data_IF_199995960870
#
_entry.id   IF_199995960870
#
_cell.length_a   1.000
_cell.length_b   1.000
_cell.length_c   1.000
_cell.angle_alpha   90.00
_cell.angle_beta   90.00
_cell.angle_gamma   90.00
#
_symmetry.space_group_name_H-M   'P 1'
#
loop_
_entity.id
_entity.type
_entity.pdbx_description
1 polymer ?
#
# COMPACT_ATOMS: atom_id res chain seq x y z
N UNK A 1 9.52 -7.71 15.35
CA UNK A 1 9.70 -6.78 16.40
C UNK A 1 9.45 -5.58 16.19
N UNK A 2 10.54 -4.58 15.50
CA UNK A 2 10.62 -3.66 15.32
C UNK A 2 8.82 -2.85 14.45
N UNK A 3 8.43 -3.81 13.24
CA UNK A 3 7.71 -3.50 12.83
C UNK A 3 6.44 -3.82 13.43
N UNK A 4 6.21 -4.67 14.37
CA UNK A 4 5.11 -4.73 15.51
C UNK A 4 4.97 -4.22 15.96
N UNK A 5 6.02 -2.84 17.01
CA UNK A 5 5.98 -1.88 17.92
C UNK A 5 5.89 -0.55 17.00
N UNK A 6 6.43 -0.23 15.60
CA UNK A 6 5.31 0.66 15.04
C UNK A 6 4.18 0.68 14.73
N UNK A 7 3.99 -0.65 14.33
CA UNK A 7 2.33 -0.83 14.14
C UNK A 7 1.59 -0.61 15.13
N UNK A 8 1.63 -1.46 16.41
CA UNK A 8 0.94 -0.89 17.39
C UNK A 8 0.70 0.46 17.95
N UNK A 9 1.38 1.51 17.22
CA UNK A 9 1.39 3.25 17.83
C UNK A 9 0.21 3.94 17.03
N UNK A 10 0.32 3.15 15.49
CA UNK A 10 -0.52 3.94 13.99
C UNK A 10 -1.53 3.42 13.99
N UNK A 11 -2.34 4.52 13.64
CA UNK A 11 -3.27 4.09 12.97
C UNK A 11 -4.00 4.07 11.52
N UNK A 12 -2.65 5.33 11.08
CA UNK A 12 -2.35 4.97 9.14
C UNK A 12 -1.27 4.03 8.69
N UNK A 13 -1.38 3.59 8.04
CA UNK A 13 -0.56 2.85 7.27
C UNK A 13 -0.25 3.13 5.59
N UNK A 14 0.75 3.61 5.21
CA UNK A 14 0.92 3.25 3.57
C UNK A 14 1.74 2.31 2.84
N UNK A 15 1.37 1.97 2.26
CA UNK A 15 1.81 0.42 2.14
C UNK A 15 2.36 0.83 0.20
N UNK A 16 3.46 0.60 0.47
CA UNK A 16 4.20 0.88 -1.34
C UNK A 16 4.49 -0.33 -1.18
N UNK A 17 4.07 -1.16 -2.70
CA UNK A 17 4.21 -2.30 -3.62
C UNK A 17 4.83 -2.08 -5.12
N UNK A 18 5.93 -2.68 -5.50
CA UNK A 18 5.83 -2.36 -7.07
C UNK A 18 4.91 -3.49 -7.48
N UNK A 19 4.11 -3.43 -8.71
CA UNK A 19 3.35 -4.66 -9.39
C UNK A 19 4.21 -5.70 -10.21
N UNK A 20 4.04 -6.84 -9.85
CA UNK A 20 4.46 -7.60 -10.74
C UNK A 20 3.44 -8.72 -11.03
N UNK A 21 3.65 -9.02 -12.36
CA UNK A 21 2.68 -9.65 -13.05
C UNK A 21 1.29 -9.71 -13.05
N UNK A 22 1.37 -8.38 -12.60
CA UNK A 22 -0.26 -8.18 -12.48
C UNK A 22 -0.83 -7.61 -10.78
N UNK A 23 -0.06 -8.20 -10.23
CA UNK A 23 0.06 -8.67 -8.39
C UNK A 23 0.92 -8.13 -7.86
N UNK A 24 0.57 -8.04 -6.45
CA UNK A 24 1.59 -7.34 -5.32
C UNK A 24 2.99 -7.74 -5.35
N UNK A 25 4.05 -7.72 -4.42
CA UNK A 25 5.37 -8.28 -3.92
C UNK A 25 4.66 -9.34 -3.05
N UNK A 26 5.43 -10.66 -3.40
CA UNK A 26 5.36 -12.12 -2.58
C UNK A 26 5.66 -11.63 -1.19
N UNK A 27 6.85 -10.97 -0.83
CA UNK A 27 7.41 -10.87 0.33
C UNK A 27 6.89 -9.72 0.96
N UNK A 28 5.96 -9.08 0.63
CA UNK A 28 4.63 -8.38 1.19
C UNK A 28 3.57 -9.20 1.54
N UNK A 29 3.03 -9.97 1.27
CA UNK A 29 2.20 -10.93 1.40
C UNK A 29 2.85 -11.96 2.55
N UNK A 30 3.98 -12.25 2.83
CA UNK A 30 4.69 -13.63 3.71
C UNK A 30 4.72 -11.83 4.51
N UNK A 31 5.08 -11.06 4.57
CA UNK A 31 5.37 -10.34 5.81
C UNK A 31 4.04 -9.82 6.57
N UNK A 32 2.88 -9.24 5.89
CA UNK A 32 1.83 -9.31 6.68
C UNK A 32 1.28 -10.89 7.17
N UNK A 33 1.61 -11.93 6.49
CA UNK A 33 0.88 -13.20 7.37
C UNK A 33 1.52 -13.18 8.35
N UNK A 34 2.84 -13.28 8.45
CA UNK A 34 3.68 -13.09 9.93
C UNK A 34 2.96 -12.06 10.93
N UNK A 35 2.63 -11.31 10.75
CA UNK A 35 2.03 -9.77 11.48
C UNK A 35 1.15 -10.02 12.26
N UNK A 36 0.00 -10.69 10.80
CA UNK A 36 -0.89 -11.64 11.37
C UNK A 36 -1.33 -12.57 12.32
N UNK A 37 -0.20 -12.63 12.47
CA UNK A 37 -0.30 -14.25 13.62
C UNK A 37 -0.56 -13.60 15.28
N UNK A 38 -1.38 -14.17 15.95
CA UNK A 38 -0.99 -13.88 17.50
C UNK A 38 0.28 -13.72 18.26
N UNK A 39 0.18 -12.69 18.76
CA UNK A 39 1.53 -12.51 19.60
C UNK A 39 1.11 -11.78 20.75
N UNK A 40 2.36 -12.23 21.76
CA UNK A 40 1.90 -11.12 23.59
C UNK A 40 0.20 -11.36 23.45
N UNK A 41 -0.24 -9.68 23.59
CA UNK A 41 -1.87 -9.47 23.95
C UNK A 41 -2.41 -10.12 22.86
N UNK A 42 -2.08 -9.85 21.48
CA UNK A 42 -3.03 -9.78 20.38
C UNK A 42 -3.46 -10.58 19.59
N UNK A 43 -4.46 -10.81 19.16
CA UNK A 43 -5.14 -12.16 18.68
C UNK A 43 -4.77 -12.47 17.42
N UNK A 44 -5.13 -13.09 16.41
CA UNK A 44 -4.93 -13.49 15.35
C UNK A 44 -6.00 -12.22 14.70
N UNK A 45 -4.91 -11.58 13.45
CA UNK A 45 -5.59 -10.16 12.76
C UNK A 45 -5.82 -9.17 13.81
N UNK A 46 -5.51 -8.82 15.44
CA UNK A 46 -5.83 -7.84 15.96
C UNK A 46 -4.79 -6.86 16.26
N UNK A 47 -3.87 -6.65 15.62
CA UNK A 47 -2.72 -5.86 15.09
C UNK A 47 -3.49 -4.88 14.31
N UNK A 48 -4.05 -5.23 13.12
CA UNK A 48 -4.71 -4.68 11.99
C UNK A 48 -6.19 -4.22 12.23
N UNK A 49 -6.41 -5.09 12.95
CA UNK A 49 -8.01 -4.32 13.13
C UNK A 49 -8.00 -2.88 13.42
N UNK A 50 -9.08 -2.36 12.30
CA UNK A 50 -9.91 -0.99 12.64
C UNK A 50 -8.39 0.14 11.91
N UNK A 51 -7.33 -0.10 12.09
CA UNK A 51 -6.26 0.64 10.87
C UNK A 51 -6.81 0.88 10.08
N UNK A 52 -6.39 2.21 9.46
CA UNK A 52 -6.21 2.53 7.81
C UNK A 52 -5.52 2.07 7.10
N UNK A 53 -5.71 2.04 5.68
CA UNK A 53 -4.43 1.69 5.16
C UNK A 53 -4.59 2.37 3.72
N UNK A 54 -3.76 2.53 2.64
CA UNK A 54 -4.23 3.56 1.26
C UNK A 54 -2.50 2.68 1.07
N UNK A 55 -2.87 2.15 -0.40
CA UNK A 55 -2.22 1.92 -1.24
C UNK A 55 -1.10 2.85 -2.07
N UNK A 56 -0.23 2.55 -2.33
CA UNK A 56 1.03 3.14 -3.68
C UNK A 56 1.59 1.86 -4.70
N UNK A 57 1.35 2.08 -5.43
CA UNK A 57 2.48 0.98 -6.29
C UNK A 57 2.98 1.77 -7.30
N UNK A 58 4.22 0.86 -7.76
CA UNK A 58 5.23 1.35 -8.88
C UNK A 58 5.49 0.68 -9.91
N UNK A 59 5.26 0.95 -10.84
CA UNK A 59 5.46 -0.21 -12.28
C UNK A 59 6.40 0.69 -13.15
N UNK A 60 6.86 -0.03 -13.93
CA UNK A 60 7.79 0.21 -15.04
C UNK A 60 6.18 0.25 -16.61
N UNK A 61 6.71 1.79 -16.87
CA UNK A 61 5.78 1.82 -18.44
C UNK A 61 4.29 2.62 -18.07
N UNK A 62 3.13 1.51 -18.25
CA UNK A 62 2.00 2.83 -18.35
C UNK A 62 1.12 1.90 -17.48
N UNK A 63 1.78 0.42 -16.76
CA UNK A 63 0.82 0.23 -15.64
C UNK A 63 -0.86 -0.26 -15.95
N UNK A 64 -0.37 -0.99 -17.15
CA UNK A 64 -1.89 -1.73 -17.63
C UNK A 64 -2.66 -2.45 -16.76
N UNK A 65 -1.73 -3.49 -15.28
CA UNK A 65 -2.54 -4.32 -14.51
C UNK A 65 -2.34 -3.83 -13.29
N UNK A 66 -1.91 -2.18 -12.85
CA UNK A 66 -2.08 -1.85 -11.96
C UNK A 66 -3.46 -2.17 -10.66
N UNK A 67 -4.46 -1.70 -11.53
CA UNK A 67 -5.55 -2.05 -10.84
C UNK A 67 -5.80 -3.46 -10.39
N UNK A 68 -5.30 -4.55 -10.96
CA UNK A 68 -5.56 -6.14 -10.19
C UNK A 68 -4.95 -6.09 -9.21
N UNK A 69 -3.16 -5.88 -9.54
CA UNK A 69 -2.34 -5.54 -8.21
C UNK A 69 -3.17 -5.00 -6.54
N UNK A 70 -3.80 -4.08 -7.23
CA UNK A 70 -4.64 -2.87 -5.93
C UNK A 70 -5.53 -3.62 -5.37
N UNK A 71 -6.41 -4.12 -6.36
CA UNK A 71 -7.68 -5.06 -5.83
C UNK A 71 -7.69 -5.95 -4.88
N UNK A 72 -6.02 -7.10 -5.51
CA UNK A 72 -5.58 -8.12 -4.88
C UNK A 72 -5.42 -7.82 -3.71
N UNK A 73 -4.49 -6.74 -3.54
CA UNK A 73 -3.71 -6.16 -1.63
C UNK A 73 -5.04 -6.08 -1.24
N UNK A 74 -5.87 -4.81 -2.06
CA UNK A 74 -6.94 -4.28 -0.62
C UNK A 74 -7.69 -5.73 -0.22
N UNK A 75 -8.51 -6.34 -1.09
CA UNK A 75 -8.92 -7.45 -0.74
C UNK A 75 -7.94 -8.22 0.39
N UNK A 76 -6.71 -8.57 0.18
CA UNK A 76 -6.10 -9.40 1.81
C UNK A 76 -6.07 -7.97 3.09
N UNK A 77 -5.56 -7.13 2.46
CA UNK A 77 -5.72 -5.79 4.04
C UNK A 77 -7.24 -5.61 4.41
N UNK A 78 -7.94 -5.63 4.00
CA UNK A 78 -9.58 -5.53 4.61
C UNK A 78 -9.54 -7.20 4.88
N UNK A 79 -8.92 -8.48 4.54
CA UNK A 79 -9.03 -9.77 5.28
C UNK A 79 -8.21 -9.79 6.67
N UNK A 80 -7.47 -8.98 6.74
CA UNK A 80 -6.60 -9.00 7.98
C UNK A 80 -7.41 -7.61 9.60
N UNK A 81 -8.28 -6.78 8.58
CA UNK A 81 -9.01 -6.02 9.29
C UNK A 81 -8.83 -4.65 9.16
N UNK A 82 -8.46 -4.34 8.24
CA UNK A 82 -7.83 -2.83 7.75
C UNK A 82 -9.14 -2.24 6.75
N UNK A 83 -8.78 -1.21 7.06
CA UNK A 83 -9.88 -0.33 6.14
C UNK A 83 -9.08 0.35 5.19
N UNK A 84 -9.38 -0.15 4.15
CA UNK A 84 -8.39 0.46 2.37
C UNK A 84 -9.05 1.71 1.97
N UNK A 85 -8.33 2.79 1.75
CA UNK A 85 -8.44 4.06 0.89
C UNK A 85 -9.11 3.56 -0.80
N UNK A 86 -10.13 4.24 -0.73
CA UNK A 86 -10.87 3.77 -1.91
C UNK A 86 -10.38 3.94 -3.32
N UNK A 87 -8.71 4.92 -3.17
CA UNK A 87 -8.31 4.95 -4.69
C UNK A 87 -6.55 4.85 -4.19
N UNK A 88 -6.20 4.33 -5.11
CA UNK A 88 -5.03 4.07 -4.86
C UNK A 88 -3.27 4.93 -5.94
N UNK A 89 -2.39 5.07 -5.83
CA UNK A 89 -1.44 6.29 -6.33
C UNK A 89 -0.93 4.88 -7.12
N UNK A 90 -0.04 5.92 -8.40
CA UNK A 90 0.13 4.56 -9.15
C UNK A 90 2.08 5.63 -9.54
N UNK A 91 2.93 5.31 -9.44
CA UNK A 91 4.11 5.59 -9.63
C UNK A 91 4.47 4.77 -11.20
N UNK A 92 4.69 5.28 -12.41
CA UNK A 92 4.84 5.19 -13.41
C UNK A 92 6.34 5.68 -13.87
N UNK A 93 7.34 5.06 -14.40
CA UNK A 93 8.65 5.50 -15.53
C UNK A 93 8.53 5.21 -16.76
N UNK A 94 8.63 5.97 -17.54
CA UNK A 94 9.38 5.91 -18.58
C UNK A 94 10.72 6.72 -18.98
N UNK A 95 11.63 5.76 -19.58
CA UNK A 95 13.03 6.12 -19.36
C UNK A 95 13.36 7.32 -20.38
N UNK A 96 13.01 8.80 -20.76
CA UNK A 96 12.92 9.57 -21.44
C UNK A 96 12.79 10.79 -20.85
N UNK A 97 13.20 11.69 -21.64
CA UNK A 97 13.16 13.37 -21.65
C UNK A 97 11.96 14.02 -20.69
N UNK A 98 10.41 13.16 -21.47
CA UNK A 98 9.43 13.74 -20.59
C UNK A 98 9.54 13.12 -19.14
N UNK A 99 10.22 11.81 -18.66
CA UNK A 99 9.98 11.59 -17.69
C UNK A 99 10.23 12.43 -16.19
N UNK A 100 11.18 13.63 -16.71
CA UNK A 100 11.80 14.90 -15.62
C UNK A 100 10.61 15.57 -15.24
N UNK A 101 9.70 15.84 -16.43
CA UNK A 101 8.73 16.35 -16.71
C UNK A 101 7.37 15.98 -15.31
N UNK A 102 7.74 14.94 -15.35
CA UNK A 102 6.62 13.97 -15.08
C UNK A 102 6.48 13.94 -13.68
N UNK A 103 7.96 14.00 -13.60
CA UNK A 103 7.74 13.52 -12.00
C UNK A 103 7.86 14.35 -10.81
N UNK A 104 7.62 15.93 -11.42
CA UNK A 104 7.33 17.00 -10.64
C UNK A 104 5.91 17.04 -10.42
N UNK A 105 4.89 16.63 -11.60
CA UNK A 105 3.41 16.45 -11.75
C UNK A 105 3.44 15.18 -10.71
N UNK A 106 3.86 13.96 -10.93
CA UNK A 106 3.85 12.94 -10.23
C UNK A 106 3.83 12.97 -8.61
N UNK A 107 4.79 13.89 -8.35
CA UNK A 107 4.80 14.36 -6.86
C UNK A 107 3.77 15.04 -6.35
N UNK A 108 3.56 16.02 -7.17
CA UNK A 108 1.93 17.25 -6.99
C UNK A 108 0.88 16.31 -6.75
N UNK A 109 0.68 14.86 -7.52
CA UNK A 109 -0.15 14.30 -7.14
C UNK A 109 -0.18 13.30 -6.21
N UNK A 110 0.88 13.26 -5.75
CA UNK A 110 0.81 11.89 -4.67
C UNK A 110 0.94 13.02 -3.36
N UNK A 111 0.92 13.56 -3.30
CA UNK A 111 0.62 14.72 -2.15
C UNK A 111 -0.53 15.20 -2.26
N UNK A 112 -1.74 15.34 -2.96
CA UNK A 112 -3.12 15.38 -3.40
C UNK A 112 -3.45 14.12 -2.88
N UNK A 113 -3.22 12.92 -2.89
CA UNK A 113 -3.52 11.52 -2.86
C UNK A 113 -3.91 11.60 -1.00
N UNK A 114 -2.61 12.07 -0.65
CA UNK A 114 -1.41 11.80 1.25
C UNK A 114 -3.03 12.82 1.61
N UNK A 115 -3.14 14.46 0.93
CA UNK A 115 -4.02 14.84 2.18
C UNK A 115 -5.49 14.10 1.94
N UNK A 116 -5.74 13.86 0.75
CA UNK A 116 -7.29 13.42 0.39
C UNK A 116 -7.78 11.83 1.31
N UNK A 117 -6.50 11.23 1.45
CA UNK A 117 -6.65 9.89 2.70
C UNK A 117 -6.59 10.43 3.75
N UNK A 118 -5.74 11.31 4.39
CA UNK A 118 -5.40 11.41 5.67
C UNK A 118 -6.81 12.33 6.17
N UNK A 119 -7.36 12.65 5.40
CA UNK A 119 -8.63 13.45 5.47
C UNK A 119 -10.07 12.35 6.10
N UNK A 120 -10.00 11.27 5.05
CA UNK A 120 -10.89 10.50 5.25
C UNK A 120 -10.50 9.41 6.05
#
# INVERSE_FOLDING_TARGET
>A
IQIRDTLVSCDHLIIFSPVFNGGYASHLKNTLDWLSLAFDDYKYNELFKNKKAAIVSAVLGKGGNSYNAYSSLSSQLENYGLKVFKDFYLFSSNNNLEQRLRENTQIKEFNNFLDDYLKN
#
